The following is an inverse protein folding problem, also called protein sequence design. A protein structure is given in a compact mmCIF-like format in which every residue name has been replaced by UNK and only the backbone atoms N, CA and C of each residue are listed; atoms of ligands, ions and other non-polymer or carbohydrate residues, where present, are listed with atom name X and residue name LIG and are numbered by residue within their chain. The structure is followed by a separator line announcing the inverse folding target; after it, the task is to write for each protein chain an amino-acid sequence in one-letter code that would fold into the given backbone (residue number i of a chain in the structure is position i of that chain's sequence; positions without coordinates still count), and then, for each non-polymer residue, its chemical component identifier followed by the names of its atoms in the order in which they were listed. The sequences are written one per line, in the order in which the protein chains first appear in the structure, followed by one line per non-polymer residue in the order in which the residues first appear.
data_IF_884217590314
#
_entry.id   IF_884217590314
#
_cell.length_a   1.000
_cell.length_b   1.000
_cell.length_c   1.000
_cell.angle_alpha   90.00
_cell.angle_beta   90.00
_cell.angle_gamma   90.00
#
_symmetry.space_group_name_H-M   'P 1'
#
loop_
_entity.id
_entity.type
_entity.pdbx_description
1 polymer ?
#
# COMPACT_ATOMS: atom_id res chain seq x y z
N UNK A 1 18.81 3.89 -12.56
CA UNK A 1 18.31 2.88 -12.20
C UNK A 1 17.84 2.27 -11.06
N UNK A 2 17.67 2.86 -9.50
CA UNK A 2 16.88 2.08 -8.98
C UNK A 2 15.59 3.15 -8.45
N UNK A 3 15.96 4.75 -8.89
CA UNK A 3 14.85 5.27 -8.83
C UNK A 3 13.51 5.10 -10.03
N UNK A 4 14.31 5.01 -11.25
CA UNK A 4 13.80 4.12 -12.43
C UNK A 4 12.18 2.66 -12.24
N UNK A 5 13.39 1.93 -11.06
CA UNK A 5 13.05 0.56 -10.22
C UNK A 5 11.49 0.98 -9.68
N UNK A 6 11.85 1.92 -8.83
CA UNK A 6 10.54 2.48 -7.99
C UNK A 6 9.22 3.31 -8.12
N UNK A 7 10.04 4.14 -9.63
CA UNK A 7 8.36 4.75 -10.06
C UNK A 7 7.54 3.29 -11.23
N UNK A 8 8.68 2.80 -11.75
CA UNK A 8 8.10 1.47 -11.89
C UNK A 8 7.21 0.38 -11.27
N UNK A 9 7.49 0.07 -9.97
CA UNK A 9 6.54 -0.66 -9.24
C UNK A 9 5.37 0.30 -8.40
N UNK A 10 5.40 1.76 -8.76
CA UNK A 10 4.35 2.59 -8.05
C UNK A 10 3.35 2.69 -9.24
N UNK A 11 3.57 2.71 -10.42
CA UNK A 11 2.88 2.50 -11.90
C UNK A 11 2.29 1.44 -11.79
N UNK A 12 3.14 -0.07 -11.47
CA UNK A 12 2.33 -1.11 -11.04
C UNK A 12 1.25 -1.11 -10.53
N UNK A 13 1.49 -0.69 -9.38
CA UNK A 13 0.28 -0.83 -7.75
C UNK A 13 -0.57 0.10 -8.12
N UNK A 14 -0.37 1.17 -8.37
CA UNK A 14 -2.03 1.80 -9.09
C UNK A 14 -2.69 0.93 -10.60
N UNK A 15 -1.82 0.08 -10.91
CA UNK A 15 -2.31 -0.45 -12.29
C UNK A 15 -3.47 -1.52 -12.09
N UNK A 16 -2.60 -1.98 -10.77
CA UNK A 16 -3.23 -3.41 -9.97
C UNK A 16 -4.60 -2.63 -8.99
N UNK A 17 -4.30 -1.65 -8.28
CA UNK A 17 -5.19 -1.39 -7.91
C UNK A 17 -6.96 -0.86 -8.61
N UNK A 18 -6.82 -0.19 -9.96
CA UNK A 18 -7.45 0.09 -10.77
C UNK A 18 -8.14 -0.93 -11.42
N UNK A 19 -7.51 -1.95 -11.98
CA UNK A 19 -7.59 -3.25 -12.10
C UNK A 19 -8.59 -4.15 -10.87
N UNK A 20 -8.46 -4.10 -9.71
CA UNK A 20 -9.06 -4.56 -8.62
C UNK A 20 -10.50 -4.29 -8.68
N UNK A 21 -10.63 -2.35 -8.44
CA UNK A 21 -11.10 -2.12 -8.82
C UNK A 21 -12.51 -1.55 -9.74
N UNK A 22 -12.52 -2.34 -11.38
CA UNK A 22 -12.71 -2.25 -12.38
C UNK A 22 -13.25 -4.11 -13.52
N UNK A 23 -12.47 -4.85 -12.45
CA UNK A 23 -13.07 -6.09 -12.63
C UNK A 23 -14.47 -6.41 -11.80
N UNK A 24 -15.16 -6.91 -12.20
CA UNK A 24 -16.57 -7.61 -11.44
C UNK A 24 -16.15 -9.09 -10.73
N UNK A 25 -14.60 -9.10 -10.09
CA UNK A 25 -14.19 -10.88 -9.92
C UNK A 25 -13.90 -10.21 -8.48
N UNK A 26 -14.59 -11.26 -7.65
CA UNK A 26 -14.24 -11.59 -6.32
C UNK A 26 -13.06 -12.00 -6.22
N UNK A 27 -12.11 -11.24 -5.03
CA UNK A 27 -10.56 -11.58 -4.88
C UNK A 27 -10.78 -12.63 -3.53
N UNK A 28 -9.88 -13.33 -3.39
CA UNK A 28 -10.08 -14.04 -2.35
C UNK A 28 -9.38 -13.36 -1.41
N UNK A 29 -9.42 -13.39 0.24
CA UNK A 29 -8.77 -13.04 1.16
C UNK A 29 -7.27 -13.11 1.38
N UNK A 30 -6.58 -13.81 0.72
CA UNK A 30 -5.42 -14.38 0.24
C UNK A 30 -4.65 -13.52 -0.89
N UNK A 31 -5.35 -13.26 -2.20
CA UNK A 31 -4.94 -12.33 -2.80
C UNK A 31 -5.24 -11.09 -2.16
N UNK A 32 -5.98 -10.60 -1.69
CA UNK A 32 -5.93 -8.81 -0.73
C UNK A 32 -5.02 -9.18 0.01
N UNK A 33 -4.54 -10.26 0.98
CA UNK A 33 -3.65 -9.62 1.65
C UNK A 33 -1.99 -9.94 1.19
N UNK A 34 -1.88 -10.57 0.05
CA UNK A 34 -0.56 -11.00 -0.41
C UNK A 34 -0.83 -9.47 -1.51
N UNK A 35 -1.82 -8.54 -2.30
CA UNK A 35 -1.74 -7.48 -2.81
C UNK A 35 -1.41 -6.05 -1.62
N UNK A 36 -1.69 -6.45 -0.23
CA UNK A 36 -1.46 -5.16 0.98
C UNK A 36 -0.43 -5.26 1.36
N UNK A 37 0.38 -6.67 1.32
CA UNK A 37 1.63 -7.06 1.92
C UNK A 37 2.63 -6.39 1.15
N UNK A 38 2.45 -6.82 -0.62
CA UNK A 38 3.18 -6.03 -1.42
C UNK A 38 3.59 -4.54 -1.71
N UNK A 39 2.33 -3.79 -1.50
CA UNK A 39 1.96 -2.26 -1.37
C UNK A 39 2.74 -2.39 -0.20
N UNK A 40 2.54 -2.54 1.06
CA UNK A 40 2.72 -1.92 2.52
C UNK A 40 4.45 -2.04 2.56
N UNK A 41 5.03 -3.46 1.93
CA UNK A 41 6.39 -3.27 2.06
C UNK A 41 7.23 -2.86 1.04
N UNK A 42 6.54 -2.46 0.16
CA UNK A 42 7.43 -1.25 -0.39
C UNK A 42 7.04 -0.22 -0.15
N UNK A 43 6.34 0.64 0.24
CA UNK A 43 6.13 1.60 1.07
C UNK A 43 7.38 1.95 1.97
N UNK A 44 7.37 0.85 3.37
CA UNK A 44 8.20 0.52 4.02
C UNK A 44 10.16 1.02 3.25
N UNK A 45 10.10 0.37 2.45
CA UNK A 45 11.23 0.24 1.56
C UNK A 45 11.67 1.66 1.11
N UNK A 46 10.53 2.39 0.62
CA UNK A 46 10.55 4.06 0.25
C UNK A 46 10.84 4.91 1.46
N UNK A 47 10.31 4.36 2.70
CA UNK A 47 10.40 4.76 4.24
C UNK A 47 12.07 5.04 4.34
N UNK A 48 12.60 4.00 4.11
CA UNK A 48 13.88 3.23 4.67
C UNK A 48 15.03 4.34 3.65
N UNK A 49 14.70 4.41 2.62
CA UNK A 49 15.73 4.90 1.46
C UNK A 49 15.31 6.97 1.71
N UNK A 50 14.28 7.22 2.75
CA UNK A 50 14.17 8.50 3.03
C UNK A 50 13.14 9.63 1.57
N UNK A 51 12.45 8.38 1.02
CA UNK A 51 11.35 8.60 0.11
C UNK A 51 10.26 8.46 0.62
N UNK A 52 9.62 10.05 1.79
CA UNK A 52 8.73 9.84 2.35
C UNK A 52 7.19 9.86 1.28
N UNK A 53 7.24 10.70 0.35
CA UNK A 53 6.17 10.78 -0.17
C UNK A 53 6.02 9.49 -1.33
N UNK A 54 6.75 8.79 -1.41
CA UNK A 54 6.67 7.65 -1.85
C UNK A 54 6.58 6.19 -1.08
N UNK A 55 6.79 5.98 0.37
CA UNK A 55 5.96 5.86 1.73
C UNK A 55 4.37 6.02 1.69
N UNK A 56 4.04 7.43 1.57
CA UNK A 56 2.53 7.35 2.20
C UNK A 56 2.06 7.27 1.14
N UNK A 57 2.35 6.77 -0.67
CA UNK A 57 1.75 6.73 -1.77
C UNK A 57 0.96 4.80 -1.88
N UNK A 58 2.21 4.30 -1.36
CA UNK A 58 2.46 2.70 -1.44
C UNK A 58 1.45 2.68 -0.12
N UNK A 59 1.56 2.75 1.16
CA UNK A 59 0.92 3.00 2.07
C UNK A 59 -0.85 3.46 1.98
N UNK A 60 -1.16 4.08 1.64
CA UNK A 60 -2.28 4.78 1.23
C UNK A 60 -3.05 3.47 0.24
N UNK A 61 -2.22 3.22 -0.96
CA UNK A 61 -2.74 1.64 -1.67
C UNK A 61 -2.94 0.89 -1.25
N UNK A 62 -2.53 0.16 0.06
CA UNK A 62 -2.24 -0.90 0.80
C UNK A 62 -3.41 -0.93 1.44
N UNK A 63 -3.97 0.45 2.22
CA UNK A 63 -5.32 0.79 2.73
C UNK A 63 -6.08 0.20 2.09
N UNK A 64 -5.99 1.01 0.65
CA UNK A 64 -7.23 0.67 -0.14
C UNK A 64 -7.86 -0.34 -0.25
N UNK A 65 -6.73 -1.23 -0.75
CA UNK A 65 -7.06 -2.19 -1.34
C UNK A 65 -7.19 -3.02 -0.27
N UNK A 66 -7.07 -3.03 0.96
CA UNK A 66 -7.69 -3.64 2.62
C UNK A 66 -8.72 -3.57 2.86
N UNK A 67 -9.31 -2.40 2.36
CA UNK A 67 -10.47 -2.12 2.37
C UNK A 67 -11.51 -3.54 1.59
N UNK A 68 -11.04 -3.69 0.76
CA UNK A 68 -12.25 -5.13 0.03
C UNK A 68 -11.76 -6.38 1.23
N UNK A 69 -11.64 -6.77 2.44
CA UNK A 69 -10.94 -7.50 3.31
C UNK A 69 -11.40 -7.09 4.38
N UNK A 70 -12.86 -7.93 4.92
CA UNK A 70 -13.29 -7.25 6.20
C UNK A 70 -12.37 -7.93 7.21
N UNK A 71 -12.14 -9.07 6.88
CA UNK A 71 -11.00 -9.97 7.75
C UNK A 71 -9.48 -9.56 7.88
N UNK A 72 -8.67 -8.12 6.54
CA UNK A 72 -7.59 -8.10 6.66
C UNK A 72 -7.81 -6.38 7.66
N UNK A 73 -9.19 -6.02 7.61
CA UNK A 73 -9.35 -4.77 8.34
C UNK A 73 -9.67 -4.98 9.62
N UNK A 74 -9.83 -5.64 9.96
CA UNK A 74 -10.22 -6.42 11.82
C UNK A 74 -8.94 -7.04 11.88
N UNK A 75 -7.83 -7.63 11.48
CA UNK A 75 -6.36 -7.92 11.58
C UNK A 75 -5.72 -6.95 11.54
N UNK A 76 -5.33 -6.32 11.15
CA UNK A 76 -4.48 -5.22 10.39
C UNK A 76 -4.76 -3.57 10.37
N UNK A 77 -5.75 -3.63 10.23
CA UNK A 77 -6.16 -1.91 10.19
C UNK A 77 -5.47 -0.80 11.26
N UNK A 78 -6.13 -0.86 12.26
CA UNK A 78 -5.75 0.12 13.77
C UNK A 78 -4.00 -0.03 13.36
N UNK A 79 -3.19 -1.62 13.24
CA UNK A 79 -1.80 -1.47 12.93
C UNK A 79 -1.38 -0.20 12.29
N UNK A 80 -1.83 -0.86 11.14
CA UNK A 80 -1.33 -0.02 10.01
C UNK A 80 -1.86 1.75 9.32
N UNK A 81 -3.03 1.95 10.42
CA UNK A 81 -2.97 3.24 9.92
C UNK A 81 -2.18 4.13 11.24
N UNK A 82 -1.91 3.35 12.46
CA UNK A 82 -1.16 3.26 13.12
C UNK A 82 0.21 4.60 12.37
N UNK A 83 0.52 3.35 11.74
CA UNK A 83 1.85 3.45 11.18
C UNK A 83 1.61 4.37 10.19
N UNK A 84 0.61 4.75 9.19
CA UNK A 84 0.80 5.57 8.38
C UNK A 84 0.44 7.09 9.08
N UNK A 85 -0.26 7.11 10.31
CA UNK A 85 0.09 8.57 10.88
C UNK A 85 0.84 8.87 11.10
N UNK A 86 1.68 8.18 11.51
CA UNK A 86 3.24 8.18 12.02
C UNK A 86 4.22 9.04 11.44
N UNK A 87 4.25 8.42 10.01
CA UNK A 87 5.00 8.76 9.12
C UNK A 87 4.38 10.16 8.51
N UNK A 88 2.96 10.47 8.15
CA UNK A 88 2.46 11.60 8.14
C UNK A 88 2.53 12.51 9.21
N UNK A 89 3.01 12.41 9.97
CA UNK A 89 3.48 13.29 11.18
C UNK A 89 5.13 14.28 10.93
N UNK A 90 5.28 12.53 10.60
CA UNK A 90 7.03 13.09 10.16
C UNK A 90 7.69 13.52 8.99
N UNK A 91 6.17 13.86 7.64
CA UNK A 91 6.61 14.48 6.69
C UNK A 91 6.04 15.76 6.73
N UNK A 92 4.93 16.16 7.68
CA UNK A 92 4.55 17.53 8.31
C UNK A 92 5.73 18.54 9.19
N UNK A 93 6.94 17.97 9.18
CA UNK A 93 7.94 18.55 9.84
C UNK A 93 9.07 19.35 8.59
#
# INVERSE_FOLDING_TARGET
MLADSKAKAHECFEQLFQFINSVNMAFSDLDMEWFVAKAWNTGVLCQRSNDIDGALKFMKIAQAIMQHSELLVAKLGDSLDEQYQALLRMSAK
#
